data_IF_014973010567
#
_entry.id   IF_014973010567
#
_cell.length_a   1.000
_cell.length_b   1.000
_cell.length_c   1.000
_cell.angle_alpha   90.00
_cell.angle_beta   90.00
_cell.angle_gamma   90.00
#
_symmetry.space_group_name_H-M   'P 1'
#
loop_
_entity.id
_entity.type
_entity.pdbx_description
1 polymer ?
#
# COMPACT_ATOMS: atom_id res chain seq x y z
N UNK A 1 -24.75 -54.17 13.41
CA UNK A 1 -25.08 -53.22 13.87
C UNK A 1 -24.11 -52.00 13.44
N UNK A 2 -24.11 -50.99 12.58
CA UNK A 2 -23.85 -49.86 12.19
C UNK A 2 -23.22 -48.78 13.23
N UNK A 3 -21.91 -48.56 13.51
CA UNK A 3 -21.55 -47.48 13.69
C UNK A 3 -20.90 -46.50 13.25
N UNK A 4 -21.12 -45.90 12.06
CA UNK A 4 -20.70 -44.95 11.60
C UNK A 4 -19.97 -43.37 12.56
N UNK A 5 -18.86 -43.43 12.97
CA UNK A 5 -18.46 -42.42 13.49
C UNK A 5 -18.46 -41.13 12.86
N UNK A 6 -19.48 -40.83 12.79
CA UNK A 6 -19.54 -39.16 12.30
C UNK A 6 -18.39 -38.13 12.39
N UNK A 7 -17.45 -38.19 11.26
CA UNK A 7 -16.63 -37.04 10.98
C UNK A 7 -16.86 -35.18 11.60
N UNK A 8 -17.15 -35.37 12.91
CA UNK A 8 -17.22 -33.97 13.22
C UNK A 8 -15.83 -33.16 13.38
N UNK A 9 -15.59 -32.77 11.83
CA UNK A 9 -14.23 -32.06 11.71
C UNK A 9 -15.51 -30.61 11.61
N UNK A 10 -15.34 -30.00 12.80
CA UNK A 10 -16.03 -28.69 12.16
C UNK A 10 -15.50 -27.70 11.94
N UNK A 11 -15.32 -27.79 10.29
CA UNK A 11 -14.93 -26.56 9.64
C UNK A 11 -15.45 -25.37 10.10
N UNK A 12 -14.91 -24.40 10.96
CA UNK A 12 -15.41 -23.64 10.95
C UNK A 12 -14.85 -22.70 9.38
N UNK A 13 -16.22 -22.10 8.94
CA UNK A 13 -15.73 -20.97 7.90
C UNK A 13 -14.83 -20.28 7.93
N UNK A 14 -13.77 -20.77 7.29
CA UNK A 14 -12.88 -19.89 7.17
C UNK A 14 -13.44 -18.88 6.19
N UNK A 15 -14.12 -18.02 6.96
CA UNK A 15 -13.75 -16.71 7.01
C UNK A 15 -12.50 -16.41 6.39
N UNK A 16 -12.04 -16.30 5.31
CA UNK A 16 -10.85 -15.46 4.64
C UNK A 16 -11.54 -14.24 4.62
N UNK A 17 -11.60 -13.33 5.81
CA UNK A 17 -11.64 -12.25 5.74
C UNK A 17 -10.90 -11.61 5.00
N UNK A 18 -11.03 -10.87 3.91
CA UNK A 18 -10.44 -10.74 2.55
C UNK A 18 -9.55 -9.11 3.48
N UNK A 19 -8.79 -9.13 3.98
CA UNK A 19 -8.14 -7.90 4.92
C UNK A 19 -7.80 -6.55 3.99
N UNK A 20 -8.02 -7.05 2.86
CA UNK A 20 -7.66 -5.55 1.45
C UNK A 20 -10.08 -4.65 2.27
N UNK A 21 -10.34 -5.77 1.88
CA UNK A 21 -11.63 -4.93 2.19
C UNK A 21 -12.37 -4.97 3.77
N UNK A 22 -11.41 -5.10 4.71
CA UNK A 22 -11.25 -4.55 6.21
C UNK A 22 -11.06 -3.47 6.08
N UNK A 23 -9.70 -3.27 5.59
CA UNK A 23 -8.52 -1.92 5.47
C UNK A 23 -9.27 -0.98 4.72
N UNK A 24 -9.94 -1.17 3.69
CA UNK A 24 -10.75 -0.33 2.73
C UNK A 24 -12.21 0.12 3.34
N UNK A 25 -12.68 -0.89 4.09
CA UNK A 25 -14.14 -0.31 4.59
C UNK A 25 -14.53 1.15 5.81
N UNK A 26 -13.52 1.10 5.90
CA UNK A 26 -12.82 2.18 6.94
C UNK A 26 -12.89 4.14 6.17
N UNK A 27 -12.71 3.40 4.68
CA UNK A 27 -12.69 4.50 3.91
C UNK A 27 -13.84 5.13 3.45
N UNK A 28 -13.10 6.50 3.29
CA UNK A 28 -14.97 7.41 2.45
C UNK A 28 -14.94 7.01 1.15
N UNK A 29 -14.08 6.69 0.53
CA UNK A 29 -14.39 5.38 -0.90
C UNK A 29 -13.39 4.48 -0.56
N UNK A 30 -14.14 3.22 -0.63
CA UNK A 30 -13.65 2.12 -0.47
C UNK A 30 -13.04 1.48 -1.84
N UNK A 31 -13.63 1.98 -2.93
CA UNK A 31 -13.98 1.43 -4.19
C UNK A 31 -12.28 2.00 -4.75
N UNK A 32 -12.19 3.42 -4.50
CA UNK A 32 -10.75 3.75 -4.95
C UNK A 32 -9.10 3.19 -3.62
N UNK A 33 -10.21 2.87 -2.76
CA UNK A 33 -8.82 2.01 -1.93
C UNK A 33 -8.36 0.25 -2.01
N UNK A 34 -9.32 0.20 -2.63
CA UNK A 34 -9.29 -1.77 -2.92
C UNK A 34 -9.24 -1.38 -4.20
N UNK A 35 -9.41 -0.39 -5.42
CA UNK A 35 -8.20 -0.36 -6.59
C UNK A 35 -6.86 -0.32 -6.32
N UNK A 36 -6.45 0.53 -5.34
CA UNK A 36 -5.34 1.06 -5.19
C UNK A 36 -4.10 -0.10 -4.29
N UNK A 37 -4.90 -0.72 -3.74
CA UNK A 37 -3.53 -1.98 -3.08
C UNK A 37 -3.84 -3.14 -3.96
N UNK A 38 -4.44 -3.52 -4.43
CA UNK A 38 -4.66 -4.82 -5.95
C UNK A 38 -3.70 -4.31 -7.08
N UNK A 39 -3.16 -3.51 -6.84
CA UNK A 39 -2.08 -3.23 -8.07
C UNK A 39 -0.91 -3.65 -7.85
N UNK A 40 -0.78 -4.10 -6.68
CA UNK A 40 0.60 -4.76 -6.26
C UNK A 40 0.02 -6.51 -5.91
N UNK A 41 0.60 -7.16 -6.87
CA UNK A 41 0.12 -8.93 -6.27
C UNK A 41 0.72 -8.77 -4.76
N UNK A 42 1.69 -8.68 -3.91
CA UNK A 42 2.12 -9.56 -3.04
C UNK A 42 0.82 -8.44 -1.76
N UNK A 43 0.30 -7.35 -1.96
CA UNK A 43 -0.86 -6.89 -1.21
C UNK A 43 -1.59 -7.89 -1.13
N UNK A 44 -1.97 -8.44 -2.24
CA UNK A 44 -3.19 -9.25 -2.02
C UNK A 44 -3.17 -10.45 -1.43
N UNK A 45 -1.82 -11.21 -1.65
CA UNK A 45 -1.71 -12.46 -1.05
C UNK A 45 -0.80 -12.43 0.35
N UNK A 46 -1.14 -10.92 1.08
CA UNK A 46 -0.79 -10.57 2.21
C UNK A 46 -1.71 -11.84 3.55
N UNK A 47 -0.82 -12.48 3.94
CA UNK A 47 -1.50 -13.31 5.18
C UNK A 47 -1.86 -12.47 6.60
N UNK A 48 -1.94 -11.82 6.58
CA UNK A 48 -1.96 -10.87 7.89
C UNK A 48 -1.56 -9.45 7.65
N UNK A 49 -2.39 -8.71 8.79
CA UNK A 49 -2.35 -6.98 8.93
C UNK A 49 -1.19 -6.38 8.68
N UNK A 50 -0.33 -7.08 9.23
CA UNK A 50 1.37 -6.52 9.43
C UNK A 50 2.09 -6.57 8.12
N UNK A 51 2.10 -7.91 7.46
CA UNK A 51 2.28 -7.82 5.95
C UNK A 51 2.01 -7.48 4.78
N UNK A 52 0.47 -6.98 5.42
CA UNK A 52 -0.82 -6.26 4.24
C UNK A 52 0.12 -4.79 4.20
N UNK A 53 0.81 -4.00 5.77
CA UNK A 53 0.81 -2.71 6.08
C UNK A 53 2.15 -2.61 5.19
N UNK A 54 3.04 -3.52 5.56
CA UNK A 54 4.78 -3.47 5.08
C UNK A 54 4.60 -3.62 3.78
N UNK A 55 3.77 -3.95 2.55
CA UNK A 55 3.84 -4.52 1.36
C UNK A 55 3.00 -3.37 0.71
N UNK A 56 1.95 -2.85 1.53
CA UNK A 56 1.48 -1.50 0.73
C UNK A 56 2.71 -0.01 0.84
N UNK A 57 2.98 0.22 1.97
CA UNK A 57 3.94 0.88 2.47
C UNK A 57 4.88 0.90 1.40
N UNK A 58 5.85 -0.67 1.25
CA UNK A 58 6.49 -0.71 0.23
C UNK A 58 6.13 -0.03 -1.45
N UNK A 59 5.36 -0.68 -1.73
CA UNK A 59 4.57 -0.14 -2.88
C UNK A 59 4.24 0.94 -2.96
N UNK A 60 4.14 2.03 -1.68
CA UNK A 60 3.40 3.38 -2.05
C UNK A 60 5.35 4.02 -1.93
N UNK A 61 6.33 4.00 -1.28
CA UNK A 61 7.66 3.88 -1.70
C UNK A 61 8.35 3.86 -3.19
N UNK A 62 7.86 2.57 -4.16
CA UNK A 62 8.06 2.60 -5.24
C UNK A 62 7.52 3.30 -5.79
N UNK A 63 6.19 3.34 -5.82
CA UNK A 63 5.59 4.49 -6.81
C UNK A 63 5.68 5.82 -6.13
N UNK A 64 5.92 6.32 -5.46
CA UNK A 64 6.38 7.58 -5.16
C UNK A 64 7.86 8.46 -5.75
N UNK A 65 8.27 7.25 -5.81
CA UNK A 65 10.28 7.22 -6.16
C UNK A 65 9.90 7.19 -7.83
N UNK A 66 8.89 6.25 -8.26
CA UNK A 66 8.63 6.13 -9.85
C UNK A 66 8.37 7.80 -10.25
N UNK A 67 6.85 7.89 -9.67
CA UNK A 67 6.75 9.98 -10.26
C UNK A 67 7.93 10.49 -9.55
N UNK A 68 8.64 10.69 -8.88
CA UNK A 68 9.70 11.52 -8.66
C UNK A 68 10.58 11.16 -9.74
N UNK A 69 10.95 10.56 -9.81
CA UNK A 69 12.02 10.53 -11.30
C UNK A 69 10.83 10.66 -12.82
N UNK A 70 9.65 10.47 -12.58
CA UNK A 70 9.19 11.30 -13.57
C UNK A 70 8.76 12.32 -13.84
N UNK A 71 8.98 13.56 -12.61
CA UNK A 71 8.49 14.56 -12.41
C UNK A 71 9.77 15.26 -12.72
N UNK A 72 11.06 14.68 -12.72
CA UNK A 72 12.59 15.26 -12.78
C UNK A 72 12.98 15.29 -13.94
N UNK A 73 12.25 13.66 -14.69
CA UNK A 73 12.43 13.74 -16.20
C UNK A 73 11.74 15.20 -17.03
N UNK A 74 10.78 15.09 -16.56
CA UNK A 74 9.82 16.45 -17.17
C UNK A 74 10.37 17.76 -16.91
N UNK A 75 10.78 18.24 -15.70
CA UNK A 75 11.12 19.07 -15.27
C UNK A 75 12.76 19.74 -16.11
N UNK A 76 13.75 18.50 -16.38
CA UNK A 76 14.68 18.40 -17.16
C UNK A 76 13.93 18.82 -18.73
N UNK A 77 13.45 18.47 -18.66
CA UNK A 77 12.82 19.10 -20.53
C UNK A 77 12.03 20.28 -20.37
N UNK A 78 11.24 20.64 -19.24
CA UNK A 78 10.87 21.79 -19.45
C UNK A 78 11.48 23.52 -19.98
N UNK A 79 10.68 23.82 -20.90
CA UNK A 79 11.85 25.18 -21.33
C UNK A 79 11.00 26.44 -20.48
N UNK A 80 9.39 25.88 -19.97
CA UNK A 80 8.53 26.82 -19.79
C UNK A 80 9.19 27.30 -18.11
N UNK A 81 9.39 28.04 -17.86
CA UNK A 81 10.12 28.53 -16.17
C UNK A 81 9.11 28.14 -15.30
N UNK A 82 7.90 28.74 -15.26
CA UNK A 82 7.10 28.50 -14.00
C UNK A 82 6.66 27.09 -13.92
N UNK A 83 6.34 26.22 -14.88
CA UNK A 83 5.98 25.30 -15.36
C UNK A 83 7.50 24.21 -14.55
N UNK A 84 8.52 24.68 -14.99
CA UNK A 84 9.89 23.94 -14.54
C UNK A 84 9.91 24.46 -13.30
N UNK A 85 9.90 25.59 -12.84
CA UNK A 85 9.66 25.41 -11.09
C UNK A 85 8.70 25.04 -10.66
N UNK A 86 7.62 24.84 -10.67
CA UNK A 86 6.37 23.67 -10.15
C UNK A 86 6.75 22.73 -9.63
N UNK A 87 7.47 22.15 -10.78
CA UNK A 87 7.39 20.74 -11.13
C UNK A 87 9.45 20.56 -10.02
N UNK A 88 9.70 21.17 -10.14
CA UNK A 88 11.28 21.50 -8.95
C UNK A 88 10.39 21.51 -7.91
N UNK A 89 9.72 22.00 -7.20
CA UNK A 89 8.68 22.18 -6.03
C UNK A 89 8.09 21.14 -5.37
N UNK A 90 7.91 20.04 -6.50
CA UNK A 90 7.11 18.51 -6.54
C UNK A 90 8.45 17.95 -6.28
N UNK A 91 9.72 17.91 -6.47
CA UNK A 91 11.09 17.48 -6.61
C UNK A 91 11.39 17.52 -4.99
N UNK A 92 11.30 18.67 -4.50
CA UNK A 92 11.88 19.28 -3.04
C UNK A 92 11.67 18.15 -1.88
N UNK A 93 12.58 18.50 -1.02
CA UNK A 93 12.31 18.23 0.74
C UNK A 93 11.15 17.80 0.90
N UNK A 94 10.41 18.81 0.82
CA UNK A 94 9.00 19.44 1.27
C UNK A 94 7.81 18.64 0.35
N UNK A 95 8.55 18.25 -0.44
CA UNK A 95 7.31 17.65 -2.13
C UNK A 95 7.37 15.91 -2.09
N UNK A 96 7.87 14.94 -2.99
CA UNK A 96 8.69 13.82 -3.34
C UNK A 96 9.56 13.56 -2.56
N UNK A 97 10.50 13.86 -2.25
CA UNK A 97 11.30 13.90 -0.83
C UNK A 97 10.86 13.65 0.32
N UNK A 98 9.81 14.57 1.37
CA UNK A 98 8.95 14.42 2.16
C UNK A 98 8.33 13.02 2.13
N UNK A 99 7.31 13.15 1.47
CA UNK A 99 6.73 11.60 1.06
C UNK A 99 7.39 10.62 1.40
N UNK A 100 8.59 10.30 0.86
CA UNK A 100 8.98 8.91 0.42
C UNK A 100 9.82 9.17 1.99
N UNK A 101 10.44 9.74 2.76
CA UNK A 101 11.22 9.93 4.29
C UNK A 101 9.78 9.11 4.53
N UNK A 102 8.64 9.77 4.87
CA UNK A 102 8.14 9.40 5.59
C UNK A 102 7.36 8.18 5.58
N UNK A 103 7.15 7.66 4.66
CA UNK A 103 6.82 5.90 3.68
C UNK A 103 7.77 5.56 4.77
N UNK A 104 9.41 5.40 5.00
CA UNK A 104 10.12 4.95 5.26
C UNK A 104 10.23 5.09 6.97
N UNK A 105 9.84 5.87 7.00
CA UNK A 105 9.35 5.88 8.71
C UNK A 105 8.71 5.17 9.21
N UNK A 106 7.32 4.88 8.28
CA UNK A 106 6.30 3.72 9.00
C UNK A 106 6.71 3.03 8.71
N UNK A 107 7.64 2.46 7.53
CA UNK A 107 8.15 0.84 7.31
C UNK A 107 9.00 0.50 8.36
N UNK A 108 9.63 1.39 9.44
CA UNK A 108 10.26 1.08 10.48
C UNK A 108 9.91 0.75 11.69
N UNK A 109 8.54 1.82 11.51
CA UNK A 109 7.58 1.88 12.97
C UNK A 109 6.79 0.64 12.63
N UNK A 110 5.99 0.19 12.19
CA UNK A 110 4.94 -1.03 11.21
C UNK A 110 6.01 -1.99 11.84
N UNK A 111 7.29 -2.12 12.01
CA UNK A 111 8.43 -3.22 12.42
C UNK A 111 8.48 -3.56 14.08
N UNK A 112 8.38 -1.89 14.78
CA UNK A 112 8.24 -2.44 16.18
C UNK A 112 7.06 -2.14 16.92
N UNK A 113 6.10 -2.17 15.90
CA UNK A 113 4.80 -2.20 16.65
C UNK A 113 4.33 -3.46 17.02
N UNK A 114 4.07 -3.84 18.44
CA UNK A 114 3.38 -5.36 18.78
C UNK A 114 2.21 -6.45 18.21
N UNK A 115 2.05 -6.89 17.77
CA UNK A 115 1.04 -7.47 17.60
C UNK A 115 -0.49 -7.59 18.47
#
# INVERSE_FOLDING_TARGET
MTFFFFLFIHSLPSTNANLIDDVCNVFKDPRSCISALKQEPKIISAPDFKTLAKNAVRFAISNSTDNKNFIQDMAQKSTEPTLKKALESCLSEWGYGYVIRDFKIVLQEIDEDPE
#
